data_IF_518550788401
#
_entry.id   IF_518550788401
#
_cell.length_a   1.000
_cell.length_b   1.000
_cell.length_c   1.000
_cell.angle_alpha   90.00
_cell.angle_beta   90.00
_cell.angle_gamma   90.00
#
_symmetry.space_group_name_H-M   'P 1'
#
loop_
_entity.id
_entity.type
_entity.pdbx_description
1 polymer ?
#
# COMPACT_ATOMS: atom_id res chain seq x y z
N UNK A 1 -40.74 -38.34 -34.57
CA UNK A 1 -40.44 -37.23 -36.01
C UNK A 1 -39.14 -36.59 -35.46
N UNK A 2 -37.89 -37.14 -36.15
CA UNK A 2 -36.94 -36.68 -36.79
C UNK A 2 -36.88 -34.99 -36.62
N UNK A 3 -35.32 -34.84 -36.51
CA UNK A 3 -34.27 -35.27 -36.69
C UNK A 3 -32.94 -34.16 -36.91
N UNK A 4 -31.97 -34.52 -37.05
CA UNK A 4 -30.67 -33.58 -37.43
C UNK A 4 -30.51 -32.31 -36.77
N UNK A 5 -29.48 -31.92 -36.62
CA UNK A 5 -28.02 -32.42 -36.54
C UNK A 5 -26.62 -31.44 -36.21
N UNK A 6 -25.69 -31.80 -35.66
CA UNK A 6 -24.49 -31.39 -35.61
C UNK A 6 -23.88 -30.76 -36.76
N UNK A 7 -22.77 -29.70 -36.62
CA UNK A 7 -21.13 -29.96 -36.90
C UNK A 7 -20.37 -29.29 -35.75
N UNK A 8 -19.80 -29.72 -34.87
CA UNK A 8 -18.00 -29.42 -35.67
C UNK A 8 -17.16 -28.55 -35.65
N UNK A 9 -16.42 -28.47 -34.45
CA UNK A 9 -15.01 -28.05 -34.89
C UNK A 9 -14.19 -27.18 -36.29
N UNK A 10 -13.54 -26.43 -35.25
CA UNK A 10 -11.84 -25.90 -35.52
C UNK A 10 -11.91 -24.59 -35.58
N UNK A 11 -10.13 -23.99 -34.79
CA UNK A 11 -9.27 -23.09 -35.02
C UNK A 11 -9.11 -22.11 -36.16
N UNK A 12 -8.95 -20.87 -35.60
CA UNK A 12 -7.88 -19.94 -35.84
C UNK A 12 -7.42 -19.58 -37.24
N UNK A 13 -7.71 -18.01 -37.46
CA UNK A 13 -6.82 -17.83 -37.85
C UNK A 13 -7.42 -16.16 -37.97
N UNK A 14 -6.39 -15.25 -37.15
CA UNK A 14 -5.44 -13.39 -38.01
C UNK A 14 -6.78 -13.01 -38.93
N UNK A 15 -7.24 -11.83 -38.46
CA UNK A 15 -7.84 -10.71 -39.53
C UNK A 15 -6.76 -10.24 -39.95
N UNK A 16 -7.01 -9.85 -41.61
CA UNK A 16 -6.33 -9.06 -42.49
C UNK A 16 -5.81 -7.50 -41.68
N UNK A 17 -5.03 -6.80 -42.79
CA UNK A 17 -5.00 -5.38 -43.66
C UNK A 17 -3.77 -5.52 -43.40
N UNK A 18 -3.15 -4.57 -44.68
CA UNK A 18 -3.60 -3.84 -45.78
C UNK A 18 -2.92 -3.76 -47.25
N UNK A 19 -2.91 -4.26 -48.35
CA UNK A 19 -2.46 -4.46 -49.64
C UNK A 19 -3.14 -3.66 -50.84
N UNK A 20 -3.09 -2.52 -51.30
CA UNK A 20 -3.33 -1.46 -52.30
C UNK A 20 -2.06 -2.06 -53.40
N UNK A 21 -2.40 -2.42 -54.62
CA UNK A 21 -3.26 -2.16 -55.50
C UNK A 21 -2.08 -1.19 -56.27
N UNK A 22 -1.73 -1.43 -57.59
CA UNK A 22 -2.20 -1.94 -58.93
C UNK A 22 -1.41 -2.35 -59.86
N UNK A 23 -1.70 -3.63 -60.75
CA UNK A 23 -2.06 -3.82 -61.87
C UNK A 23 -0.81 -3.19 -62.92
N UNK A 24 -0.18 -4.55 -63.06
CA UNK A 24 0.75 -4.78 -64.24
C UNK A 24 0.93 -4.08 -65.82
N UNK A 25 1.88 -4.01 -66.39
CA UNK A 25 2.47 -3.47 -67.73
C UNK A 25 2.63 -5.02 -68.66
N UNK A 26 2.13 -4.87 -69.51
CA UNK A 26 2.34 -5.65 -70.90
C UNK A 26 3.35 -5.63 -71.36
N UNK A 27 4.15 -6.61 -72.12
CA UNK A 27 4.86 -6.65 -73.28
C UNK A 27 6.29 -5.10 -73.28
N UNK A 28 6.97 -5.33 -73.40
CA UNK A 28 8.29 -5.60 -74.55
C UNK A 28 9.81 -5.15 -74.41
N UNK A 29 10.37 -6.68 -74.64
CA UNK A 29 12.04 -6.70 -74.94
C UNK A 29 12.91 -5.52 -74.85
N UNK A 30 13.73 -5.96 -73.92
CA UNK A 30 15.62 -5.41 -74.07
C UNK A 30 15.65 -4.26 -74.67
N UNK A 31 16.40 -3.86 -73.84
CA UNK A 31 17.64 -3.36 -73.99
C UNK A 31 18.82 -2.03 -72.95
N UNK A 32 19.47 -3.32 -72.06
CA UNK A 32 20.95 -2.68 -71.61
C UNK A 32 20.33 -1.14 -70.60
N UNK A 33 21.20 -1.69 -69.25
CA UNK A 33 22.02 -1.14 -68.38
C UNK A 33 22.42 -2.00 -67.73
N UNK A 34 23.79 -2.34 -67.63
CA UNK A 34 24.50 -3.83 -66.91
C UNK A 34 24.81 -2.68 -65.33
N UNK A 35 24.28 -2.67 -64.30
CA UNK A 35 25.09 -2.68 -63.31
C UNK A 35 25.56 -4.50 -63.09
N UNK A 36 26.81 -4.81 -63.27
CA UNK A 36 27.55 -5.76 -62.43
C UNK A 36 26.93 -5.71 -61.04
N UNK A 37 26.19 -6.80 -60.34
CA UNK A 37 26.59 -6.63 -58.96
C UNK A 37 27.63 -7.89 -58.97
N UNK A 38 28.46 -6.55 -58.70
CA UNK A 38 30.11 -7.86 -58.89
C UNK A 38 29.86 -8.24 -57.47
N UNK A 39 29.74 -9.41 -56.98
CA UNK A 39 30.16 -10.42 -56.07
C UNK A 39 31.46 -10.07 -55.30
N UNK A 40 31.09 -9.04 -54.88
CA UNK A 40 32.58 -8.68 -54.32
C UNK A 40 32.18 -9.97 -52.85
N UNK A 41 33.36 -10.74 -52.77
CA UNK A 41 33.36 -11.67 -51.26
C UNK A 41 33.09 -10.73 -50.31
N UNK A 42 32.59 -10.53 -49.44
CA UNK A 42 32.94 -10.22 -47.61
C UNK A 42 34.53 -10.39 -47.57
N UNK A 43 35.23 -9.74 -47.25
CA UNK A 43 36.62 -9.95 -46.63
C UNK A 43 36.40 -10.29 -44.93
N UNK A 44 37.33 -11.05 -44.51
CA UNK A 44 37.33 -11.78 -43.31
C UNK A 44 37.46 -10.42 -42.41
N UNK A 45 38.06 -9.48 -42.65
CA UNK A 45 38.23 -8.27 -41.69
C UNK A 45 37.16 -7.54 -42.04
N UNK A 46 36.18 -7.45 -42.63
CA UNK A 46 34.85 -6.93 -42.72
C UNK A 46 34.02 -6.74 -41.81
N UNK A 47 33.81 -8.57 -42.30
CA UNK A 47 32.74 -9.28 -40.78
C UNK A 47 33.18 -9.17 -39.19
N UNK A 48 34.61 -8.93 -39.28
CA UNK A 48 35.09 -9.07 -37.81
C UNK A 48 34.53 -7.71 -37.12
N UNK A 49 34.86 -6.82 -37.82
CA UNK A 49 34.43 -5.69 -37.97
C UNK A 49 33.01 -5.06 -37.40
N UNK A 50 32.24 -5.87 -38.25
CA UNK A 50 30.74 -5.64 -38.26
C UNK A 50 29.71 -6.63 -37.20
N UNK A 51 30.54 -7.83 -36.83
CA UNK A 51 30.45 -8.48 -35.41
C UNK A 51 31.06 -7.96 -34.42
N UNK A 52 31.85 -7.35 -34.69
CA UNK A 52 32.53 -6.63 -33.29
C UNK A 52 31.07 -5.06 -32.88
N UNK A 53 31.18 -4.50 -33.54
CA UNK A 53 29.91 -3.69 -33.51
C UNK A 53 28.78 -3.87 -32.96
N UNK A 54 28.54 -4.99 -33.90
CA UNK A 54 27.32 -5.12 -33.42
C UNK A 54 26.93 -5.66 -31.88
N UNK A 55 28.05 -6.65 -31.59
CA UNK A 55 28.18 -7.16 -30.28
C UNK A 55 28.10 -6.22 -29.09
N UNK A 56 29.56 -5.13 -29.41
CA UNK A 56 29.14 -4.00 -28.86
C UNK A 56 27.75 -3.06 -28.66
N UNK A 57 26.87 -2.81 -29.91
CA UNK A 57 25.85 -2.32 -29.67
C UNK A 57 24.72 -3.10 -29.12
N UNK A 58 24.90 -4.33 -29.30
CA UNK A 58 23.71 -5.01 -28.43
C UNK A 58 24.20 -5.35 -26.85
N UNK A 59 25.51 -5.41 -26.48
CA UNK A 59 26.40 -5.25 -25.44
C UNK A 59 25.09 -4.12 -24.39
N UNK A 60 25.35 -2.89 -25.18
CA UNK A 60 24.66 -1.63 -25.09
C UNK A 60 23.42 -1.35 -24.57
N UNK A 61 22.92 -2.16 -25.51
CA UNK A 61 21.23 -2.12 -25.12
C UNK A 61 21.00 -2.87 -24.12
N UNK A 62 21.72 -4.43 -24.55
CA UNK A 62 21.18 -5.16 -22.83
C UNK A 62 21.75 -4.78 -21.45
N UNK A 63 22.64 -3.70 -21.63
CA UNK A 63 23.20 -3.02 -20.08
C UNK A 63 21.76 -1.60 -19.71
N UNK A 64 21.23 -1.13 -20.81
CA UNK A 64 20.22 0.22 -20.94
C UNK A 64 18.95 -0.52 -20.94
N UNK A 65 18.21 -1.71 -21.20
CA UNK A 65 17.94 -3.01 -20.77
C UNK A 65 17.39 -3.23 -18.93
N UNK A 66 18.33 -3.60 -19.05
CA UNK A 66 18.78 -4.23 -17.59
C UNK A 66 18.29 -2.83 -16.21
N UNK A 67 19.42 -1.83 -16.49
CA UNK A 67 19.54 -0.36 -15.81
C UNK A 67 17.83 0.30 -15.79
N UNK A 68 16.95 0.04 -17.15
CA UNK A 68 15.45 0.42 -17.50
C UNK A 68 14.78 0.03 -16.41
N UNK A 69 14.72 -1.42 -16.39
CA UNK A 69 14.41 -2.30 -15.39
C UNK A 69 14.50 -1.73 -14.00
N UNK A 70 15.74 -1.53 -13.67
CA UNK A 70 15.72 -1.40 -12.25
C UNK A 70 15.17 -0.13 -11.83
N UNK A 71 15.08 0.89 -12.74
CA UNK A 71 14.72 2.20 -12.18
C UNK A 71 13.31 2.21 -12.85
N UNK A 72 12.76 1.32 -13.41
CA UNK A 72 11.19 1.17 -13.27
C UNK A 72 10.97 0.91 -12.02
N UNK A 73 11.00 -0.51 -11.78
CA UNK A 73 11.22 -1.22 -10.55
C UNK A 73 11.27 -0.44 -8.95
N UNK A 74 12.28 0.11 -9.03
CA UNK A 74 12.64 1.49 -7.96
C UNK A 74 11.91 2.62 -7.81
N UNK A 75 11.62 3.02 -8.96
CA UNK A 75 10.15 4.04 -9.04
C UNK A 75 8.37 4.10 -8.46
N UNK A 76 8.52 2.45 -9.01
CA UNK A 76 7.38 1.57 -8.91
C UNK A 76 7.21 1.42 -7.59
N UNK A 77 7.99 0.79 -6.90
CA UNK A 77 7.42 0.90 -5.93
C UNK A 77 7.50 2.07 -4.56
N UNK A 78 8.15 2.77 -4.73
CA UNK A 78 8.18 4.06 -4.05
C UNK A 78 6.55 5.00 -4.21
N UNK A 79 6.69 4.69 -5.26
CA UNK A 79 5.16 5.50 -5.68
C UNK A 79 3.98 4.52 -5.40
N UNK A 80 4.19 3.25 -5.11
CA UNK A 80 3.12 2.31 -5.10
C UNK A 80 2.67 2.30 -2.84
N UNK A 81 4.11 2.50 -2.77
CA UNK A 81 3.91 3.10 -0.77
C UNK A 81 3.33 4.43 -0.65
N UNK A 82 4.25 5.21 -1.39
CA UNK A 82 3.81 6.69 -1.18
C UNK A 82 2.22 6.86 -1.87
N UNK A 83 1.36 6.31 -2.17
CA UNK A 83 -0.11 5.89 -2.71
C UNK A 83 -0.74 5.72 -1.29
N UNK A 84 0.21 4.26 -1.11
CA UNK A 84 -0.87 3.89 0.18
C UNK A 84 -0.68 4.35 1.74
N UNK A 85 0.46 5.58 1.62
CA UNK A 85 0.57 6.35 2.65
C UNK A 85 -0.24 7.34 2.62
N UNK A 86 -0.81 8.06 1.40
CA UNK A 86 -1.76 9.09 1.24
C UNK A 86 -2.93 8.82 1.71
N UNK A 87 -3.25 7.39 1.20
CA UNK A 87 -4.63 7.14 1.38
C UNK A 87 -5.21 6.88 3.13
N UNK A 88 -3.90 6.67 3.74
CA UNK A 88 -3.88 6.29 5.76
C UNK A 88 -3.71 7.56 5.96
N UNK A 89 -3.01 8.78 5.42
CA UNK A 89 -3.23 10.07 5.84
C UNK A 89 -4.98 10.42 5.31
N UNK A 90 -5.34 10.37 4.42
CA UNK A 90 -6.89 10.67 3.82
C UNK A 90 -7.59 9.77 5.02
N UNK A 91 -7.67 8.87 5.58
CA UNK A 91 -8.40 7.74 5.91
C UNK A 91 -8.46 8.60 7.86
N UNK A 92 -7.17 9.00 8.19
CA UNK A 92 -6.93 9.77 9.62
C UNK A 92 -7.66 10.93 9.56
N UNK A 93 -7.51 11.94 8.53
CA UNK A 93 -8.23 13.82 8.32
C UNK A 93 -9.78 12.97 8.51
N UNK A 94 -9.87 12.42 7.67
CA UNK A 94 -11.93 12.56 7.46
C UNK A 94 -12.19 11.90 8.95
N UNK A 95 -11.25 10.63 9.81
CA UNK A 95 -12.30 10.47 10.84
C UNK A 95 -11.65 11.69 12.40
N UNK A 96 -10.58 12.37 11.98
CA UNK A 96 -10.56 13.44 12.82
C UNK A 96 -11.28 14.57 12.25
N UNK A 97 -11.63 14.91 11.44
CA UNK A 97 -12.48 15.97 11.16
C UNK A 97 -13.75 15.87 11.98
N UNK A 98 -14.74 14.50 12.65
CA UNK A 98 -15.55 14.62 13.34
C UNK A 98 -14.97 14.51 15.03
N UNK A 99 -13.85 14.50 15.00
CA UNK A 99 -13.14 14.29 16.48
C UNK A 99 -12.85 15.91 16.90
N UNK A 100 -12.44 15.67 18.32
CA UNK A 100 -11.85 16.69 18.93
C UNK A 100 -10.14 16.40 19.59
N UNK A 101 -9.76 16.94 19.77
CA UNK A 101 -8.17 17.26 20.72
C UNK A 101 -8.49 16.08 21.78
N UNK A 102 -8.95 17.04 22.72
CA UNK A 102 -9.29 16.67 24.14
C UNK A 102 -9.74 15.30 23.99
N UNK A 103 -10.54 14.65 23.00
CA UNK A 103 -11.65 13.02 23.04
C UNK A 103 -10.34 12.25 21.76
N UNK A 104 -9.24 12.72 22.45
CA UNK A 104 -8.29 11.84 21.46
C UNK A 104 -7.17 11.04 22.34
N UNK A 105 -6.60 9.92 22.59
CA UNK A 105 -5.47 8.88 23.46
C UNK A 105 -4.73 8.21 22.32
N UNK A 106 -3.58 8.01 22.67
CA UNK A 106 -2.34 7.36 22.16
C UNK A 106 -1.85 6.25 23.59
N UNK A 107 -1.34 5.06 23.06
CA UNK A 107 -1.07 4.27 23.86
C UNK A 107 0.12 3.22 23.13
N UNK A 108 0.52 2.52 23.50
CA UNK A 108 1.45 1.42 22.87
C UNK A 108 0.60 0.31 22.19
N UNK A 109 1.10 0.05 21.24
CA UNK A 109 0.31 -1.19 20.21
C UNK A 109 0.78 -2.73 20.81
N UNK A 110 0.33 -3.58 20.33
CA UNK A 110 1.59 -4.90 21.00
C UNK A 110 2.64 -5.24 20.66
N UNK A 111 3.18 -5.61 21.53
CA UNK A 111 4.78 -6.44 21.35
C UNK A 111 4.48 -7.18 20.29
N UNK A 112 5.64 -7.31 19.24
CA UNK A 112 5.90 -8.18 18.27
C UNK A 112 6.55 -9.54 18.60
N UNK A 113 6.01 -10.93 18.28
CA UNK A 113 6.83 -11.74 19.02
C UNK A 113 8.48 -12.15 18.85
N UNK A 114 8.94 -10.97 18.06
CA UNK A 114 10.63 -10.86 18.38
C UNK A 114 11.12 -9.80 18.88
N UNK A 115 10.14 -9.50 19.87
CA UNK A 115 10.38 -7.95 21.32
C UNK A 115 10.47 -6.33 19.99
N UNK A 116 9.93 -5.52 20.55
CA UNK A 116 9.85 -4.20 20.38
C UNK A 116 8.52 -3.87 19.64
N UNK A 117 8.16 -3.30 19.84
CA UNK A 117 6.57 -2.63 19.98
C UNK A 117 5.99 -2.43 18.85
N UNK A 118 5.38 -3.02 17.76
CA UNK A 118 4.54 -2.67 16.87
C UNK A 118 4.34 -1.27 15.93
N UNK A 119 4.45 -0.46 16.84
CA UNK A 119 3.79 0.72 17.06
C UNK A 119 2.80 1.75 18.14
N UNK A 120 2.49 2.39 18.23
CA UNK A 120 1.64 3.20 18.67
C UNK A 120 -0.19 2.65 18.33
N UNK A 121 -1.12 2.35 19.61
CA UNK A 121 -2.78 2.55 19.10
C UNK A 121 -3.15 4.00 19.44
N UNK A 122 -3.41 4.49 18.28
CA UNK A 122 -3.98 5.68 18.81
C UNK A 122 -5.84 5.13 18.35
N UNK A 123 -6.87 6.15 19.23
CA UNK A 123 -8.30 6.23 19.02
C UNK A 123 -8.73 7.83 19.58
N UNK A 124 -10.09 8.09 18.86
CA UNK A 124 -10.72 9.29 19.08
C UNK A 124 -11.62 8.89 19.10
N UNK A 125 -13.01 9.92 19.78
CA UNK A 125 -14.03 9.99 19.69
C UNK A 125 -14.64 10.40 18.37
N UNK A 126 -15.66 10.12 17.63
CA UNK A 126 -16.46 10.29 16.49
C UNK A 126 -17.72 10.86 16.54
N UNK A 127 -18.24 12.61 16.16
CA UNK A 127 -19.13 12.48 16.46
C UNK A 127 -20.17 12.09 15.30
N UNK A 128 -20.03 11.65 14.28
CA UNK A 128 -20.55 10.98 13.01
C UNK A 128 -21.50 9.96 13.09
N UNK A 129 -22.43 10.62 12.48
CA UNK A 129 -23.44 9.53 12.41
C UNK A 129 -23.64 8.46 11.69
N UNK A 130 -23.68 7.18 12.10
CA UNK A 130 -23.21 5.81 11.07
C UNK A 130 -24.14 5.51 9.54
N UNK A 131 -25.65 6.79 10.34
CA UNK A 131 -26.01 6.13 9.01
C UNK A 131 -26.65 7.24 8.12
N UNK A 132 -26.29 8.35 8.78
CA UNK A 132 -26.65 9.77 8.06
C UNK A 132 -24.72 10.29 7.34
N UNK A 133 -23.67 9.47 7.91
CA UNK A 133 -22.63 10.52 7.66
C UNK A 133 -22.54 11.63 8.01
N UNK A 134 -23.18 12.46 9.13
CA UNK A 134 -23.54 13.48 9.42
C UNK A 134 -22.65 13.82 10.54
N UNK A 135 -22.20 15.15 11.12
CA UNK A 135 -22.15 15.56 12.59
C UNK A 135 -22.79 15.51 13.36
N UNK A 136 -23.47 14.44 14.02
CA UNK A 136 -24.23 14.53 15.25
C UNK A 136 -23.98 15.81 16.04
N UNK A 137 -24.76 16.20 16.94
CA UNK A 137 -24.75 17.79 17.59
C UNK A 137 -26.06 17.64 18.57
N UNK A 138 -25.58 17.78 20.21
CA UNK A 138 -26.83 17.63 20.93
C UNK A 138 -27.49 18.89 21.07
N UNK A 139 -28.58 19.59 21.42
CA UNK A 139 -29.51 20.25 21.96
C UNK A 139 -28.94 21.69 22.35
N UNK A 140 -27.42 21.49 22.58
CA UNK A 140 -26.35 21.96 23.06
C UNK A 140 -25.78 23.03 22.14
N UNK A 141 -25.37 22.30 20.79
CA UNK A 141 -25.32 22.48 20.14
C UNK A 141 -23.15 22.17 19.89
N UNK A 142 -22.82 20.97 21.28
CA UNK A 142 -21.61 20.74 21.07
C UNK A 142 -21.75 18.97 20.51
N UNK A 143 -21.01 18.41 19.88
CA UNK A 143 -20.57 17.05 19.18
C UNK A 143 -21.27 16.24 20.11
N UNK A 144 -21.99 15.10 19.75
CA UNK A 144 -22.52 14.03 20.45
C UNK A 144 -21.47 13.05 19.52
N UNK A 145 -20.83 12.41 20.41
CA UNK A 145 -19.62 11.72 20.54
C UNK A 145 -20.56 10.06 20.23
N UNK A 146 -20.29 9.66 19.25
CA UNK A 146 -21.02 8.35 18.69
C UNK A 146 -20.15 6.69 18.52
N UNK A 147 -19.09 7.12 18.89
CA UNK A 147 -18.04 5.79 18.24
C UNK A 147 -16.62 6.52 18.88
N UNK A 148 -16.02 5.49 19.18
CA UNK A 148 -14.22 5.09 19.44
C UNK A 148 -13.98 4.59 17.77
N UNK A 149 -12.95 5.58 17.18
CA UNK A 149 -11.83 4.85 16.21
C UNK A 149 -11.01 4.80 16.77
N UNK A 150 -10.34 3.39 16.57
CA UNK A 150 -9.06 3.09 16.74
C UNK A 150 -8.20 2.66 15.83
N UNK A 151 -7.22 3.33 15.69
CA UNK A 151 -5.99 2.61 14.47
C UNK A 151 -4.84 1.93 15.46
N UNK A 152 -4.10 0.78 15.15
CA UNK A 152 -3.19 0.19 15.58
C UNK A 152 -2.69 -0.87 14.93
N UNK A 153 -1.30 -1.11 14.64
CA UNK A 153 -0.40 -1.62 14.19
C UNK A 153 -0.45 -3.19 14.75
N UNK A 154 -0.09 -4.58 13.83
CA UNK A 154 -0.37 -5.09 14.42
C UNK A 154 0.66 -6.77 13.79
N UNK A 155 1.39 -7.56 13.91
CA UNK A 155 1.43 -8.66 13.04
C UNK A 155 0.02 -9.58 12.65
N UNK A 156 -0.32 -10.28 11.61
CA UNK A 156 -0.86 -11.25 11.34
C UNK A 156 -0.71 -12.71 12.18
N UNK A 157 -1.49 -13.07 12.59
CA UNK A 157 -2.05 -14.62 12.81
C UNK A 157 -1.51 -15.43 12.38
N UNK A 158 -1.33 -15.49 11.08
CA UNK A 158 -1.21 -16.58 9.92
C UNK A 158 0.18 -16.02 9.29
N UNK A 159 1.51 -15.31 9.86
CA UNK A 159 2.26 -14.21 9.78
C UNK A 159 3.17 -15.25 8.70
N UNK A 160 3.20 -16.89 9.32
CA UNK A 160 4.69 -17.76 8.79
C UNK A 160 3.86 -17.94 7.10
N UNK A 161 2.13 -18.56 7.30
CA UNK A 161 1.75 -18.78 6.08
C UNK A 161 1.69 -17.71 4.96
N UNK A 162 1.32 -17.00 5.46
CA UNK A 162 0.74 -15.56 4.35
C UNK A 162 2.27 -15.07 3.54
N UNK A 163 3.55 -14.70 4.32
CA UNK A 163 4.41 -14.30 3.57
C UNK A 163 5.91 -15.57 3.55
N UNK A 164 5.60 -16.85 3.78
CA UNK A 164 6.55 -17.80 3.64
C UNK A 164 8.06 -17.88 4.40
N UNK A 165 7.58 -16.83 5.26
CA UNK A 165 8.99 -16.52 6.36
C UNK A 165 8.39 -16.33 7.57
N UNK A 166 9.10 -16.59 8.23
CA UNK A 166 8.73 -15.82 10.01
C UNK A 166 9.96 -14.68 10.42
N UNK A 167 9.55 -13.56 10.48
CA UNK A 167 10.06 -12.58 11.34
C UNK A 167 10.73 -12.66 12.86
N UNK A 168 11.78 -12.68 12.55
CA UNK A 168 12.41 -12.69 14.32
C UNK A 168 12.22 -11.44 14.64
N UNK A 169 11.89 -10.64 14.48
CA UNK A 169 11.67 -8.79 15.28
C UNK A 169 12.59 -8.28 15.83
N UNK A 170 12.41 -7.28 16.52
CA UNK A 170 14.07 -6.82 16.72
C UNK A 170 13.55 -5.20 17.36
N UNK A 171 13.87 -4.68 18.82
CA UNK A 171 13.51 -3.58 18.75
C UNK A 171 14.25 -2.35 18.66
N UNK A 172 14.58 -1.22 17.80
CA UNK A 172 15.50 -0.49 17.60
C UNK A 172 15.50 0.40 18.75
N UNK A 173 16.64 1.64 18.92
CA UNK A 173 16.72 2.27 19.81
C UNK A 173 14.99 3.64 20.76
N UNK A 174 14.58 3.40 19.92
CA UNK A 174 13.26 3.92 20.24
C UNK A 174 12.59 3.02 20.73
N UNK A 175 12.65 1.52 21.28
CA UNK A 175 11.78 0.39 21.33
C UNK A 175 11.01 -0.23 20.13
N UNK A 176 10.57 -0.42 19.66
CA UNK A 176 10.06 -0.10 18.25
C UNK A 176 10.65 -1.39 17.33
N UNK A 177 9.90 -2.12 17.14
CA UNK A 177 10.09 -3.32 16.12
C UNK A 177 10.54 -2.76 14.87
N UNK A 178 12.01 -2.39 14.56
CA UNK A 178 12.39 -1.93 12.78
C UNK A 178 12.27 -3.33 11.81
N UNK A 179 12.89 -4.56 12.22
CA UNK A 179 13.38 -5.48 12.09
C UNK A 179 11.96 -6.47 11.06
N UNK A 180 10.62 -6.01 11.41
CA UNK A 180 9.63 -6.60 11.22
C UNK A 180 8.98 -5.99 10.08
N UNK A 181 8.46 -5.88 8.75
CA UNK A 181 7.92 -4.88 7.76
C UNK A 181 6.82 -5.51 7.62
N UNK A 182 6.18 -6.87 7.76
CA UNK A 182 5.02 -7.03 7.74
C UNK A 182 4.27 -7.02 8.71
N UNK A 183 3.99 -5.89 9.50
CA UNK A 183 2.96 -5.64 10.10
C UNK A 183 1.74 -4.65 9.23
N UNK A 184 0.66 -4.79 9.83
CA UNK A 184 -0.24 -4.33 9.13
C UNK A 184 -1.17 -2.99 10.31
N UNK A 185 -1.65 -1.85 9.77
CA UNK A 185 -2.19 -0.67 9.80
C UNK A 185 -3.81 -1.54 9.77
N UNK A 186 -4.27 -1.66 11.39
CA UNK A 186 -6.00 -1.74 11.59
C UNK A 186 -6.49 -0.89 11.94
N UNK A 187 -7.43 -0.45 11.39
CA UNK A 187 -8.67 0.71 11.96
C UNK A 187 -10.01 -0.12 12.42
N UNK A 188 -10.42 -0.09 13.46
CA UNK A 188 -11.43 -0.45 14.10
C UNK A 188 -12.78 0.67 14.53
N UNK A 189 -13.64 0.79 14.13
CA UNK A 189 -14.92 1.11 14.86
C UNK A 189 -15.36 0.71 15.80
N UNK A 190 -15.73 1.35 16.92
CA UNK A 190 -16.11 0.90 18.30
C UNK A 190 -17.60 2.23 18.86
N UNK A 191 -18.74 1.46 19.37
CA UNK A 191 -19.88 1.52 19.89
C UNK A 191 -19.63 1.02 21.11
N UNK A 192 -18.80 1.40 22.63
CA UNK A 192 -18.06 0.78 23.47
C UNK A 192 -19.47 1.21 24.57
N UNK A 193 -20.90 0.54 24.68
CA UNK A 193 -21.37 0.86 26.04
C UNK A 193 -23.39 0.51 25.37
N UNK A 194 -24.16 1.38 25.58
CA UNK A 194 -25.03 0.98 24.76
C UNK A 194 -25.14 1.85 23.56
N UNK A 195 -25.94 1.28 22.76
CA UNK A 195 -26.05 1.82 21.38
C UNK A 195 -25.95 3.47 21.59
N UNK A 196 -25.44 3.52 21.00
CA UNK A 196 -25.32 5.46 20.92
C UNK A 196 -25.94 5.93 19.26
N UNK A 197 -27.17 6.92 19.38
CA UNK A 197 -28.41 7.37 18.13
C UNK A 197 -28.20 8.62 18.77
N UNK A 198 -28.36 9.40 17.51
CA UNK A 198 -28.65 11.04 17.69
C UNK A 198 -29.58 11.69 17.60
N UNK A 199 -31.03 10.39 18.34
CA UNK A 199 -32.13 10.27 18.31
C UNK A 199 -32.10 10.58 20.47
N UNK A 200 -31.52 9.85 21.10
CA UNK A 200 -31.07 10.16 22.47
C UNK A 200 -29.70 10.88 22.72
N UNK A 201 -30.13 11.48 22.85
CA UNK A 201 -28.91 12.55 23.77
C UNK A 201 -28.35 12.02 24.82
N UNK A 202 -28.83 11.68 25.85
CA UNK A 202 -28.34 10.75 26.86
C UNK A 202 -27.10 10.24 26.58
N UNK A 203 -27.58 8.95 25.65
CA UNK A 203 -26.76 8.16 25.14
C UNK A 203 -25.67 8.79 24.51
N UNK A 204 -24.11 9.02 25.06
CA UNK A 204 -23.20 9.36 24.41
C UNK A 204 -22.22 8.39 24.77
N UNK A 205 -21.16 8.26 23.73
CA UNK A 205 -20.36 7.09 23.34
C UNK A 205 -19.39 7.83 24.36
N UNK A 206 -17.93 7.49 25.35
CA UNK A 206 -17.05 7.61 25.97
C UNK A 206 -15.90 7.53 25.54
N UNK A 207 -14.96 7.71 25.65
CA UNK A 207 -13.67 7.81 24.97
C UNK A 207 -13.02 6.56 25.66
N UNK A 208 -12.60 5.29 24.98
CA UNK A 208 -12.11 4.33 25.72
C UNK A 208 -10.65 5.19 26.74
N UNK A 209 -10.46 4.28 27.75
CA UNK A 209 -9.16 4.01 28.54
C UNK A 209 -8.04 3.29 28.08
N UNK A 210 -6.57 3.47 28.42
CA UNK A 210 -5.85 2.52 27.92
C UNK A 210 -6.18 1.14 28.68
N UNK A 211 -6.60 0.87 29.33
CA UNK A 211 -6.94 -0.33 30.25
C UNK A 211 -8.07 -0.79 28.92
N UNK A 212 -9.53 -0.28 28.16
CA UNK A 212 -10.05 -0.81 27.75
C UNK A 212 -9.76 -1.25 26.32
N UNK A 213 -8.75 -0.45 25.89
CA UNK A 213 -8.30 -0.79 24.30
C UNK A 213 -7.70 -1.83 24.35
N UNK A 214 -7.21 -2.95 25.07
CA UNK A 214 -6.56 -3.59 25.32
C UNK A 214 -7.18 -5.20 24.63
N UNK A 215 -8.75 -5.20 24.72
CA UNK A 215 -9.32 -6.33 24.30
C UNK A 215 -9.44 -6.06 22.61
N UNK A 216 -9.65 -4.82 22.40
CA UNK A 216 -9.75 -4.90 20.83
C UNK A 216 -8.65 -4.76 19.90
N UNK A 217 -7.40 -5.20 20.71
CA UNK A 217 -5.89 -5.49 19.71
C UNK A 217 -5.81 -6.81 19.23
N UNK A 218 -6.78 -7.08 18.33
CA UNK A 218 -6.72 -7.87 17.93
C UNK A 218 -5.70 -8.44 16.91
N UNK A 219 -5.07 -9.16 16.26
CA UNK A 219 -4.19 -9.90 15.16
C UNK A 219 -5.25 -10.33 14.31
N UNK A 220 -5.23 -9.16 12.85
CA UNK A 220 -5.78 -10.53 11.41
C UNK A 220 -5.84 -11.67 11.22
N UNK A 221 -6.14 -12.23 10.66
CA UNK A 221 -6.19 -13.54 10.00
C UNK A 221 -5.87 -12.83 8.24
N UNK A 222 -4.46 -12.72 7.96
CA UNK A 222 -4.24 -12.54 6.52
C UNK A 222 -4.51 -10.30 6.37
N UNK A 223 -5.07 -10.31 5.54
CA UNK A 223 -5.42 -8.90 5.67
C UNK A 223 -7.20 -8.51 5.90
N UNK A 224 -7.64 -9.74 6.81
CA UNK A 224 -9.59 -9.59 7.26
C UNK A 224 -9.31 -9.20 9.03
N UNK A 225 -9.47 -8.32 9.29
CA UNK A 225 -9.36 -7.65 10.43
C UNK A 225 -10.78 -8.69 11.38
N UNK A 226 -10.31 -8.16 12.54
CA UNK A 226 -11.31 -9.10 13.92
C UNK A 226 -12.52 -8.14 14.12
N UNK A 227 -13.51 -8.32 14.24
CA UNK A 227 -14.75 -7.51 15.12
C UNK A 227 -14.24 -7.88 16.84
N UNK A 228 -12.87 -8.66 16.79
CA UNK A 228 -12.98 -9.15 18.60
C UNK A 228 -13.23 -7.36 19.51
N UNK A 229 -14.00 -7.65 20.71
CA UNK A 229 -14.33 -6.59 21.39
C UNK A 229 -15.63 -6.37 21.41
N UNK A 230 -16.07 -6.20 22.56
CA UNK A 230 -17.58 -5.55 22.96
C UNK A 230 -17.79 -4.53 21.89
N UNK A 231 -18.95 -4.50 21.43
CA UNK A 231 -19.44 -3.13 20.44
C UNK A 231 -18.59 -2.95 19.58
N UNK A 232 -17.75 -3.67 19.11
CA UNK A 232 -16.66 -3.30 17.79
C UNK A 232 -17.85 -3.46 16.60
N UNK A 233 -18.11 -2.90 15.62
CA UNK A 233 -18.91 -2.15 14.66
C UNK A 233 -18.58 -2.82 12.98
N UNK A 234 -17.20 -1.97 13.29
CA UNK A 234 -16.39 -2.44 11.96
C UNK A 234 -14.79 -2.57 12.16
N UNK A 235 -14.42 -3.21 11.06
CA UNK A 235 -12.61 -3.51 11.27
C UNK A 235 -11.84 -3.74 10.50
N UNK A 236 -11.07 -3.18 9.71
CA UNK A 236 -10.69 -3.36 8.39
C UNK A 236 -9.21 -3.25 8.36
N UNK A 237 -8.16 -3.51 7.37
CA UNK A 237 -6.54 -3.37 7.58
C UNK A 237 -6.32 -2.66 6.60
N UNK A 238 -6.03 -1.09 6.92
CA UNK A 238 -5.93 -0.14 6.25
C UNK A 238 -4.57 -0.65 5.24
N UNK A 239 -3.33 -0.45 5.68
CA UNK A 239 -2.07 -0.31 5.32
C UNK A 239 -1.26 -1.64 5.84
N UNK A 240 -0.84 -2.65 4.09
CA UNK A 240 -0.42 -4.07 4.97
C UNK A 240 1.63 -3.36 4.80
N UNK A 241 2.63 -4.20 4.96
CA UNK A 241 3.52 -3.93 5.25
C UNK A 241 4.28 -2.60 5.61
N UNK A 242 3.39 -2.75 6.99
CA UNK A 242 4.32 -1.35 7.72
C UNK A 242 5.26 -1.81 8.22
N UNK A 243 6.56 -0.54 8.49
CA UNK A 243 7.55 -1.12 9.62
C UNK A 243 7.15 -0.22 10.62
N UNK A 244 6.30 0.61 10.99
CA UNK A 244 5.97 2.15 12.23
C UNK A 244 5.06 2.68 11.74
N UNK A 245 4.06 2.75 12.80
CA UNK A 245 2.96 3.86 13.04
C UNK A 245 2.86 4.42 14.54
N UNK A 246 4.14 5.83 14.28
CA UNK A 246 4.13 6.52 15.56
C UNK A 246 3.23 7.29 15.32
N UNK A 247 2.34 8.19 16.68
CA UNK A 247 1.72 9.14 16.93
C UNK A 247 1.85 10.06 18.59
N UNK A 248 2.11 10.87 18.09
CA UNK A 248 2.43 12.00 19.27
C UNK A 248 1.38 12.92 19.10
N UNK A 249 1.68 13.42 20.80
CA UNK A 249 -0.51 14.12 21.27
C UNK A 249 1.02 15.55 21.73
N UNK A 250 0.24 16.48 20.98
CA UNK A 250 0.62 17.78 21.13
C UNK A 250 2.38 17.57 21.95
N UNK A 251 2.77 17.26 20.32
CA UNK A 251 4.54 17.57 20.76
C UNK A 251 5.64 18.69 20.96
N UNK A 252 4.98 19.40 20.66
CA UNK A 252 4.80 21.25 20.79
C UNK A 252 4.25 21.73 21.52
N UNK A 253 3.68 21.38 23.12
CA UNK A 253 2.59 22.02 23.35
C UNK A 253 2.20 23.53 23.38
N UNK A 254 3.37 24.02 23.88
CA UNK A 254 3.61 25.58 23.51
C UNK A 254 3.53 26.77 22.54
N UNK A 255 3.29 25.45 21.48
CA UNK A 255 2.93 26.82 20.08
C UNK A 255 1.66 26.15 19.58
N UNK A 256 1.81 24.23 19.31
CA UNK A 256 0.66 23.71 18.64
C UNK A 256 0.05 22.93 20.02
N UNK A 257 -1.25 23.36 21.06
CA UNK A 257 -1.65 22.70 21.74
C UNK A 257 -2.17 21.40 21.27
N UNK A 258 -3.00 21.49 20.52
CA UNK A 258 -4.19 21.07 19.66
C UNK A 258 -3.11 19.83 18.56
N UNK A 259 -1.63 19.63 18.57
CA UNK A 259 -1.11 18.99 17.44
C UNK A 259 -1.09 17.30 17.60
N UNK A 260 -1.79 16.90 16.67
CA UNK A 260 -1.23 14.90 16.95
C UNK A 260 -0.89 14.79 15.40
N UNK A 261 0.77 14.23 16.02
CA UNK A 261 2.00 14.10 14.81
C UNK A 261 2.08 12.70 14.45
N UNK A 262 1.76 12.08 13.40
CA UNK A 262 1.79 11.05 12.96
C UNK A 262 3.02 10.87 12.07
N UNK A 263 4.16 9.69 12.69
CA UNK A 263 5.17 9.24 11.54
C UNK A 263 4.62 7.99 11.36
N UNK A 264 4.71 7.45 9.66
CA UNK A 264 4.07 6.30 9.20
C UNK A 264 5.43 6.01 8.19
N UNK A 265 5.86 4.61 8.72
CA UNK A 265 6.87 3.84 7.89
C UNK A 265 6.73 2.56 7.50
N UNK A 266 6.61 2.56 6.00
CA UNK A 266 6.32 1.13 5.41
C UNK A 266 7.11 0.81 4.45
N UNK A 267 7.35 -0.82 4.09
CA UNK A 267 8.74 -0.86 3.36
C UNK A 267 8.01 -1.76 2.18
N UNK A 268 8.68 -1.02 0.92
CA UNK A 268 8.78 -2.45 -0.67
C UNK A 268 9.30 -3.25 -0.45
N UNK A 269 8.27 -4.41 -0.04
CA UNK A 269 8.55 -5.99 0.48
C UNK A 269 9.09 -6.45 -0.84
N UNK A 270 8.86 -6.14 -2.20
CA UNK A 270 9.01 -7.00 -3.38
C UNK A 270 10.63 -6.42 -3.62
N UNK A 271 10.87 -5.93 -3.56
CA UNK A 271 12.93 -4.87 -3.44
C UNK A 271 12.91 -5.54 -2.19
N UNK A 272 13.00 -5.51 -1.02
CA UNK A 272 13.91 -5.42 -0.24
C UNK A 272 14.10 -6.99 0.02
N UNK A 273 12.89 -7.99 -0.44
CA UNK A 273 13.40 -9.95 -0.24
C UNK A 273 14.66 -10.06 -1.58
N UNK A 274 14.87 -8.78 -2.37
CA UNK A 274 16.26 -9.05 -3.54
C UNK A 274 17.48 -8.73 -2.96
N UNK A 275 17.19 -8.09 -1.45
CA UNK A 275 18.77 -7.23 -1.67
C UNK A 275 18.91 -7.47 -0.26
N UNK A 276 17.84 -7.62 0.91
CA UNK A 276 18.70 -7.32 2.20
C UNK A 276 17.71 -9.16 2.61
N UNK A 277 18.42 -9.56 3.83
CA UNK A 277 17.63 -10.73 4.36
C UNK A 277 16.81 -10.15 5.55
N UNK A 278 15.13 -10.35 5.11
CA UNK A 278 13.86 -9.91 6.00
C UNK A 278 14.04 -10.71 7.14
N UNK A 279 13.71 -9.92 7.90
CA UNK A 279 13.77 -10.22 9.62
C UNK A 279 14.78 -10.38 10.36
N UNK A 280 16.07 -10.11 9.61
CA UNK A 280 17.33 -9.86 10.66
C UNK A 280 18.09 -9.09 10.74
N UNK A 281 17.30 -7.53 9.61
CA UNK A 281 18.24 -6.27 9.82
C UNK A 281 17.52 -5.52 9.91
N UNK A 282 18.07 -4.58 10.32
CA UNK A 282 17.30 -3.28 11.05
C UNK A 282 16.65 -2.36 9.73
N UNK A 283 15.79 -2.29 9.45
CA UNK A 283 15.17 -1.43 8.36
C UNK A 283 14.73 0.36 8.49
N UNK A 284 14.68 0.49 9.48
CA UNK A 284 14.34 1.73 10.14
C UNK A 284 15.12 3.07 9.50
N UNK A 285 16.12 2.46 8.88
CA UNK A 285 16.99 3.38 7.75
C UNK A 285 17.26 2.80 5.93
N UNK A 286 16.49 1.92 6.11
CA UNK A 286 16.57 0.85 4.39
C UNK A 286 16.24 2.15 3.41
N UNK A 287 16.49 1.98 2.41
CA UNK A 287 16.71 2.60 0.90
C UNK A 287 15.07 2.53 0.82
N UNK A 288 14.62 0.85 1.09
CA UNK A 288 13.62 0.81 0.66
C UNK A 288 12.84 0.64 1.66
N UNK A 289 12.62 1.44 2.45
CA UNK A 289 12.08 2.08 3.58
C UNK A 289 11.34 3.97 3.32
N UNK A 290 9.95 3.93 2.84
CA UNK A 290 9.65 5.04 2.83
C UNK A 290 8.35 5.73 3.89
N UNK A 291 8.95 6.61 4.23
CA UNK A 291 8.23 7.63 5.71
C UNK A 291 7.64 8.93 5.01
N UNK A 292 6.37 9.03 5.71
CA UNK A 292 5.58 9.80 5.93
C UNK A 292 5.24 10.47 7.13
N UNK A 293 5.58 11.98 7.28
CA UNK A 293 5.59 12.45 8.52
C UNK A 293 4.86 13.81 8.21
N UNK A 294 3.18 14.13 9.21
CA UNK A 294 2.44 14.69 9.30
C UNK A 294 1.86 15.32 10.70
N UNK A 295 1.10 16.53 10.49
CA UNK A 295 0.18 16.89 11.39
C UNK A 295 -1.58 16.78 10.96
N UNK A 296 -1.90 16.96 12.31
CA UNK A 296 -3.20 16.95 11.74
C UNK A 296 -3.70 17.42 13.30
N UNK A 297 -4.58 18.75 13.17
CA UNK A 297 -5.54 19.22 14.53
C UNK A 297 -7.18 19.05 13.83
N UNK A 298 -7.12 18.35 15.22
CA UNK A 298 -8.75 18.19 15.01
C UNK A 298 -9.98 19.49 15.21
N UNK A 299 -11.28 18.97 14.16
CA UNK A 299 -11.95 20.38 14.08
C UNK A 299 -12.86 20.79 15.02
N UNK A 300 -13.06 20.07 16.13
CA UNK A 300 -14.37 20.16 16.52
C UNK A 300 -13.69 20.59 18.22
N UNK A 301 -13.92 21.88 18.43
CA UNK A 301 -13.61 22.67 19.77
C UNK A 301 -13.73 21.79 21.13
#
# INVERSE_FOLDING_TARGET
MDGYGKPRSSRIREAEFFCLETRGGGDSVVSRFGTKLRREGFTLLEMIVVLGIFSLALSILAFTLISSRKLLVDTTGGAEASQKLRKVYLSLEEDLRSSSFATTAVANSVTTTGGGLAGDAFWCLSSEDPVTEQRARGSDGRALWQRNILYYPTVPSNHATLYGSVCSGGANAEGYDSVCPHKVLVRKVIDSGPATTPADPDSVETLLTVADITSYLSAPTGFQASLVGAGSQEARVLLPNLLTFRVQRAPEPTRWADELRFRIKITALDDLGKSVALGTADLDRAPQTEELEFSIFPENP
#
